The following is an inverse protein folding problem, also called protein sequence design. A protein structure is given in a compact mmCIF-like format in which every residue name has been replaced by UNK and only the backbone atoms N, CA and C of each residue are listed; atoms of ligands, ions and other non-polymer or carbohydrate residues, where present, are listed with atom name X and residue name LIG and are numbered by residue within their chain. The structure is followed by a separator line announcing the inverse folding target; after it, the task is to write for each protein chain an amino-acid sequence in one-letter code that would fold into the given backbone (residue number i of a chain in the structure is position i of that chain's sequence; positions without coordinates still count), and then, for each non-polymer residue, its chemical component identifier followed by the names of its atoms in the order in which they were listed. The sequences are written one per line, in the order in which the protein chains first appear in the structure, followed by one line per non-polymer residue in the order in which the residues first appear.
data_IF_011974349466
#
_entry.id   IF_011974349466
#
_cell.length_a   1.000
_cell.length_b   1.000
_cell.length_c   1.000
_cell.angle_alpha   90.00
_cell.angle_beta   90.00
_cell.angle_gamma   90.00
#
_symmetry.space_group_name_H-M   'P 1'
#
loop_
_entity.id
_entity.type
_entity.pdbx_description
1 polymer ?
#
# COMPACT_ATOMS: atom_id res chain seq x y z
N UNK A 1 -59.63 -31.75 14.31
CA UNK A 1 -59.15 -31.91 15.29
C UNK A 1 -57.87 -32.27 14.27
N UNK A 2 -56.71 -31.39 14.48
CA UNK A 2 -55.38 -31.43 14.23
C UNK A 2 -54.56 -32.70 14.48
N UNK A 3 -54.10 -33.53 13.65
CA UNK A 3 -53.73 -35.07 13.51
C UNK A 3 -52.06 -34.83 13.42
N UNK A 4 -52.07 -34.21 13.01
CA UNK A 4 -50.11 -34.21 12.49
C UNK A 4 -50.09 -32.46 12.15
N UNK A 5 -48.76 -31.82 12.78
CA UNK A 5 -48.27 -31.10 12.13
C UNK A 5 -46.84 -31.21 12.03
N UNK A 6 -46.72 -30.18 10.44
CA UNK A 6 -45.04 -30.36 9.55
C UNK A 6 -44.74 -29.34 10.00
N UNK A 7 -43.80 -29.02 9.99
CA UNK A 7 -42.64 -27.63 9.87
C UNK A 7 -41.92 -27.91 8.55
N UNK A 8 -42.07 -27.09 7.70
CA UNK A 8 -41.37 -27.21 6.63
C UNK A 8 -40.02 -26.58 6.56
N UNK A 9 -39.60 -26.02 6.65
CA UNK A 9 -38.34 -25.56 7.85
C UNK A 9 -37.28 -26.67 8.21
N UNK A 10 -38.19 -27.16 9.04
CA UNK A 10 -37.48 -28.58 10.08
C UNK A 10 -37.02 -29.57 8.58
N UNK A 11 -37.73 -29.67 7.23
CA UNK A 11 -37.58 -30.49 6.20
C UNK A 11 -36.78 -29.88 5.65
N UNK A 12 -36.62 -28.50 5.25
CA UNK A 12 -35.70 -27.90 3.86
C UNK A 12 -34.23 -27.65 4.49
N UNK A 13 -34.69 -27.18 6.01
CA UNK A 13 -33.20 -26.77 6.37
C UNK A 13 -32.58 -27.28 7.10
N UNK A 14 -33.07 -28.71 7.83
CA UNK A 14 -32.95 -29.61 9.01
C UNK A 14 -32.81 -31.26 8.23
N UNK A 15 -33.24 -31.26 7.08
CA UNK A 15 -33.33 -32.67 7.13
C UNK A 15 -34.15 -33.50 7.53
N UNK A 16 -35.05 -32.92 8.38
CA UNK A 16 -35.47 -33.27 9.60
C UNK A 16 -36.95 -34.22 8.69
N UNK A 17 -37.55 -35.53 8.67
CA UNK A 17 -38.54 -35.92 8.35
C UNK A 17 -39.18 -36.60 9.42
N UNK A 18 -40.13 -36.14 9.91
CA UNK A 18 -41.18 -36.54 11.26
C UNK A 18 -42.55 -37.22 10.98
N UNK A 19 -43.16 -36.71 9.89
CA UNK A 19 -44.78 -37.61 9.41
C UNK A 19 -44.56 -38.57 9.67
N UNK A 20 -45.31 -39.39 10.80
CA UNK A 20 -45.56 -40.73 11.17
C UNK A 20 -46.74 -41.49 10.34
N UNK A 21 -47.43 -40.37 10.16
CA UNK A 21 -48.82 -40.80 9.56
C UNK A 21 -49.23 -40.41 7.28
N UNK A 22 -49.84 -41.21 7.46
CA UNK A 22 -50.00 -41.26 5.55
C UNK A 22 -51.70 -40.17 5.43
N UNK A 23 -51.83 -39.42 4.35
CA UNK A 23 -52.10 -38.48 4.20
C UNK A 23 -53.36 -39.74 3.37
N UNK A 24 -54.35 -39.58 3.67
CA UNK A 24 -55.59 -40.66 3.43
C UNK A 24 -57.17 -39.95 2.77
N UNK A 25 -57.89 -40.27 1.94
CA UNK A 25 -58.98 -39.81 1.36
C UNK A 25 -59.72 -38.94 2.82
N UNK A 26 -59.95 -37.66 1.84
CA UNK A 26 -60.68 -36.62 3.13
C UNK A 26 -60.24 -36.08 4.16
N UNK A 27 -58.74 -36.35 4.41
CA UNK A 27 -57.95 -35.55 5.05
C UNK A 27 -57.63 -33.69 4.29
N UNK A 28 -57.93 -33.33 5.10
CA UNK A 28 -57.59 -31.74 4.68
C UNK A 28 -56.42 -31.28 4.88
N UNK A 29 -55.23 -30.56 4.41
CA UNK A 29 -54.22 -29.75 4.62
C UNK A 29 -54.60 -28.61 5.07
N UNK A 30 -54.52 -27.89 6.29
CA UNK A 30 -54.61 -26.51 6.22
C UNK A 30 -52.99 -25.88 6.42
N UNK A 31 -52.71 -24.67 5.33
CA UNK A 31 -51.52 -23.52 5.19
C UNK A 31 -52.21 -22.20 6.33
N UNK A 32 -51.24 -22.80 7.45
CA UNK A 32 -51.90 -21.47 7.92
C UNK A 32 -51.47 -19.79 7.38
N UNK A 33 -51.99 -18.93 7.44
CA UNK A 33 -51.30 -17.39 7.09
C UNK A 33 -50.08 -17.52 7.87
N UNK A 34 -49.49 -16.19 6.79
CA UNK A 34 -48.20 -16.15 6.90
C UNK A 34 -47.90 -15.30 8.15
N UNK A 35 -46.78 -15.79 8.99
CA UNK A 35 -46.60 -15.14 9.95
C UNK A 35 -45.46 -14.05 10.30
N UNK A 36 -44.85 -13.73 10.94
CA UNK A 36 -43.59 -12.11 10.74
C UNK A 36 -42.49 -13.03 9.99
N UNK A 37 -42.29 -12.16 9.11
CA UNK A 37 -40.86 -12.34 8.28
C UNK A 37 -39.75 -11.24 8.57
N UNK A 38 -38.76 -11.86 8.50
CA UNK A 38 -37.25 -11.50 9.10
C UNK A 38 -36.61 -11.72 7.98
N UNK A 39 -35.60 -10.71 7.30
CA UNK A 39 -34.84 -10.79 6.17
C UNK A 39 -33.58 -10.72 7.08
N UNK A 40 -32.38 -11.38 6.37
CA UNK A 40 -31.10 -11.35 6.44
C UNK A 40 -30.71 -11.41 5.46
N UNK A 41 -28.92 -10.75 5.56
CA UNK A 41 -28.67 -9.79 4.30
C UNK A 41 -26.86 -10.19 4.82
N UNK A 42 -26.13 -10.14 3.84
CA UNK A 42 -24.85 -9.86 4.14
C UNK A 42 -24.24 -10.99 4.53
N UNK A 43 -23.07 -11.00 5.03
CA UNK A 43 -22.03 -12.16 5.48
C UNK A 43 -22.63 -13.60 6.29
N UNK A 44 -23.72 -13.91 6.13
CA UNK A 44 -24.41 -14.66 6.79
C UNK A 44 -24.21 -16.14 5.37
N UNK A 45 -23.81 -17.75 5.45
CA UNK A 45 -24.26 -18.87 4.47
C UNK A 45 -25.26 -18.84 3.67
N UNK A 46 -26.65 -18.45 4.19
CA UNK A 46 -27.88 -18.59 3.08
C UNK A 46 -28.65 -17.21 3.71
N UNK A 47 -28.78 -16.47 2.72
CA UNK A 47 -29.14 -14.70 2.46
C UNK A 47 -30.37 -15.11 2.16
N UNK A 48 -32.01 -14.66 2.96
CA UNK A 48 -33.08 -14.51 2.67
C UNK A 48 -33.76 -14.32 3.65
N UNK A 49 -35.01 -14.54 3.43
CA UNK A 49 -36.25 -13.83 3.82
C UNK A 49 -37.02 -15.41 4.78
N UNK A 50 -36.90 -14.96 5.92
CA UNK A 50 -37.58 -16.11 6.66
C UNK A 50 -38.64 -15.93 7.61
N UNK A 51 -39.53 -16.68 7.18
CA UNK A 51 -40.70 -16.69 8.27
C UNK A 51 -40.77 -17.14 9.78
N UNK A 52 -40.83 -16.56 10.93
CA UNK A 52 -40.81 -16.87 11.78
C UNK A 52 -42.16 -17.46 12.69
N UNK A 53 -41.87 -18.51 13.93
CA UNK A 53 -42.78 -18.24 14.90
C UNK A 53 -42.97 -18.01 15.84
N UNK A 54 -43.73 -17.26 16.66
CA UNK A 54 -44.30 -16.14 17.69
C UNK A 54 -43.09 -16.45 18.70
N UNK A 55 -42.39 -17.88 19.02
CA UNK A 55 -41.73 -18.14 19.96
C UNK A 55 -40.00 -18.08 19.19
N UNK A 56 -39.88 -17.82 18.39
CA UNK A 56 -38.54 -17.51 17.94
C UNK A 56 -38.05 -16.25 18.34
N UNK A 57 -36.56 -16.10 17.99
CA UNK A 57 -35.88 -14.61 18.27
C UNK A 57 -35.12 -14.77 16.68
N UNK A 58 -33.87 -13.47 17.20
CA UNK A 58 -32.90 -13.48 16.23
C UNK A 58 -32.11 -14.35 15.94
N UNK A 59 -31.76 -15.18 17.14
CA UNK A 59 -30.68 -16.24 17.04
C UNK A 59 -31.31 -17.45 15.87
N UNK A 60 -32.69 -17.88 15.98
CA UNK A 60 -33.23 -18.67 15.11
C UNK A 60 -32.89 -18.64 13.98
N UNK A 61 -33.04 -17.38 13.63
CA UNK A 61 -32.91 -16.29 12.25
C UNK A 61 -31.81 -16.71 11.63
N UNK A 62 -30.53 -16.51 12.54
CA UNK A 62 -29.28 -16.75 12.33
C UNK A 62 -28.80 -18.60 11.86
N UNK A 63 -29.20 -19.46 12.85
CA UNK A 63 -29.51 -21.12 12.54
C UNK A 63 -30.17 -21.30 10.90
N UNK A 64 -31.22 -20.64 10.34
CA UNK A 64 -32.25 -20.91 9.43
C UNK A 64 -30.95 -20.26 8.69
N UNK A 65 -30.16 -19.44 8.65
CA UNK A 65 -29.42 -18.51 7.84
C UNK A 65 -27.85 -19.63 7.44
N UNK A 66 -28.28 -20.92 8.34
CA UNK A 66 -26.74 -21.84 8.53
C UNK A 66 -25.74 -20.99 9.48
N UNK A 67 -25.66 -19.94 9.79
CA UNK A 67 -24.92 -19.30 10.88
C UNK A 67 -23.92 -18.08 9.53
N UNK A 68 -22.83 -17.90 10.25
CA UNK A 68 -22.27 -16.26 9.71
C UNK A 68 -21.29 -17.17 8.65
N UNK A 69 -20.62 -16.67 7.60
CA UNK A 69 -19.45 -16.97 6.80
C UNK A 69 -18.46 -16.54 7.89
N UNK A 70 -17.27 -16.97 7.07
CA UNK A 70 -15.80 -16.96 7.54
C UNK A 70 -15.22 -15.62 7.54
N UNK A 71 -15.92 -14.49 6.65
CA UNK A 71 -15.66 -13.48 6.67
C UNK A 71 -16.21 -12.18 7.16
N UNK A 72 -17.58 -12.88 7.90
CA UNK A 72 -18.44 -12.26 8.53
C UNK A 72 -17.43 -11.49 10.07
N UNK A 73 -18.28 -10.14 9.87
CA UNK A 73 -17.70 -9.05 11.20
C UNK A 73 -18.91 -9.45 12.27
N UNK A 74 -18.83 -10.34 12.89
CA UNK A 74 -19.79 -10.61 13.99
C UNK A 74 -19.75 -9.60 15.18
N UNK A 75 -18.86 -8.28 15.36
CA UNK A 75 -18.98 -7.61 16.34
C UNK A 75 -19.50 -6.23 15.84
N UNK A 76 -19.90 -6.25 14.41
CA UNK A 76 -20.60 -5.14 13.46
C UNK A 76 -21.73 -5.65 12.76
N UNK A 77 -22.76 -6.01 14.21
CA UNK A 77 -24.12 -6.29 13.26
C UNK A 77 -25.11 -5.65 13.25
N UNK A 78 -26.07 -5.28 12.60
CA UNK A 78 -26.97 -3.95 12.43
C UNK A 78 -28.46 -4.77 12.46
N UNK A 79 -29.41 -4.60 13.07
CA UNK A 79 -31.27 -4.74 13.74
C UNK A 79 -31.56 -3.68 12.72
N UNK A 80 -32.35 -3.46 11.59
CA UNK A 80 -32.73 -2.59 10.76
C UNK A 80 -34.39 -2.70 11.45
N UNK A 81 -35.16 -1.73 11.99
CA UNK A 81 -36.13 -2.19 12.37
C UNK A 81 -37.18 -0.85 12.63
N UNK A 82 -38.43 -0.79 12.00
CA UNK A 82 -39.37 0.23 11.89
C UNK A 82 -40.34 0.19 13.41
N UNK A 83 -39.86 1.18 14.24
CA UNK A 83 -40.90 1.36 15.40
C UNK A 83 -41.59 3.03 15.38
N UNK A 84 -42.80 3.04 15.66
CA UNK A 84 -43.52 4.06 15.43
C UNK A 84 -43.48 4.66 14.18
N UNK A 85 -43.21 4.07 12.91
CA UNK A 85 -43.08 5.02 11.55
C UNK A 85 -41.94 5.21 11.03
N UNK A 86 -40.76 4.82 12.40
CA UNK A 86 -39.40 5.86 11.73
C UNK A 86 -38.57 4.55 12.04
N UNK A 87 -37.66 4.32 11.00
CA UNK A 87 -36.50 3.32 10.50
C UNK A 87 -35.24 3.85 11.49
N UNK A 88 -35.09 2.51 12.57
CA UNK A 88 -34.24 2.75 13.79
C UNK A 88 -33.23 1.43 13.18
N UNK A 89 -31.57 1.95 12.99
CA UNK A 89 -30.69 0.86 13.63
C UNK A 89 -30.15 0.66 14.68
N UNK A 90 -30.49 -0.52 14.84
CA UNK A 90 -29.16 -1.28 16.56
C UNK A 90 -28.60 -2.04 16.46
N UNK A 91 -27.60 -1.46 16.76
CA UNK A 91 -26.38 -2.09 17.06
C UNK A 91 -26.41 -3.27 17.88
N UNK A 92 -25.84 -4.66 17.03
CA UNK A 92 -25.92 -5.66 18.18
C UNK A 92 -24.10 -6.10 17.86
N UNK A 93 -23.64 -5.99 18.90
CA UNK A 93 -22.20 -5.64 19.26
C UNK A 93 -22.11 -7.57 20.27
N UNK A 94 -23.00 -8.35 20.58
CA UNK A 94 -22.76 -9.44 20.81
C UNK A 94 -23.70 -10.34 20.30
N UNK A 95 -23.11 -11.72 20.19
CA UNK A 95 -24.04 -12.64 19.57
C UNK A 95 -24.77 -13.48 20.37
N UNK A 96 -25.41 -13.15 22.14
CA UNK A 96 -25.81 -13.46 23.03
C UNK A 96 -27.08 -12.37 22.96
N UNK A 97 -26.96 -11.67 22.30
CA UNK A 97 -27.93 -10.71 22.25
C UNK A 97 -28.97 -10.81 21.32
N UNK A 98 -28.96 -11.83 20.51
CA UNK A 98 -29.76 -12.35 19.29
C UNK A 98 -30.49 -12.98 20.09
N UNK A 99 -30.34 -14.14 21.14
CA UNK A 99 -31.28 -15.26 21.58
C UNK A 99 -32.51 -14.16 22.32
N UNK A 100 -31.78 -12.88 22.89
CA UNK A 100 -32.93 -11.96 23.84
C UNK A 100 -33.51 -10.75 23.02
N UNK A 101 -33.31 -10.93 21.74
CA UNK A 101 -34.23 -9.91 20.98
C UNK A 101 -35.56 -10.53 19.80
N UNK A 102 -36.71 -10.24 20.90
CA UNK A 102 -37.55 -11.05 19.93
C UNK A 102 -37.92 -10.02 18.86
N UNK A 103 -38.56 -11.38 17.64
CA UNK A 103 -38.57 -10.37 16.23
C UNK A 103 -39.53 -10.07 16.00
N UNK A 104 -39.45 -8.86 15.01
CA UNK A 104 -40.66 -8.08 14.56
C UNK A 104 -40.61 -8.41 12.89
N UNK A 105 -42.15 -8.70 12.38
CA UNK A 105 -42.13 -8.30 11.00
C UNK A 105 -41.49 -7.30 10.55
N UNK A 106 -40.83 -7.26 9.64
CA UNK A 106 -40.28 -6.31 8.90
C UNK A 106 -38.65 -6.74 9.33
N UNK A 107 -38.21 -6.95 9.98
CA UNK A 107 -37.25 -6.60 10.94
C UNK A 107 -36.17 -7.01 9.58
N UNK A 108 -34.90 -6.46 9.23
CA UNK A 108 -33.69 -6.89 8.49
C UNK A 108 -32.68 -6.89 9.19
N UNK A 109 -31.71 -7.91 9.08
CA UNK A 109 -30.43 -8.22 10.14
C UNK A 109 -29.41 -7.66 8.75
N UNK A 110 -28.67 -6.98 8.96
CA UNK A 110 -27.39 -6.90 8.49
C UNK A 110 -25.97 -7.12 8.19
N UNK A 111 -25.15 -8.52 7.88
CA UNK A 111 -24.11 -8.51 8.68
C UNK A 111 -23.21 -8.08 8.05
N UNK A 112 -22.25 -7.33 8.13
CA UNK A 112 -21.23 -6.74 7.73
C UNK A 112 -19.88 -7.70 7.38
N UNK A 113 -19.36 -7.79 6.09
CA UNK A 113 -17.99 -8.75 5.57
C UNK A 113 -17.20 -7.58 6.51
N UNK A 114 -15.93 -8.54 7.39
CA UNK A 114 -14.61 -7.79 7.56
C UNK A 114 -13.92 -7.44 6.47
N UNK A 115 -13.74 -5.77 6.48
CA UNK A 115 -13.16 -5.16 5.31
C UNK A 115 -11.54 -5.79 5.13
N UNK A 116 -11.25 -6.37 4.45
CA UNK A 116 -9.69 -7.09 3.96
C UNK A 116 -9.77 -6.49 3.00
N UNK A 117 -8.63 -5.65 3.10
CA UNK A 117 -7.42 -5.11 1.89
C UNK A 117 -6.54 -6.11 1.42
N UNK A 118 -6.67 -5.50 0.15
CA UNK A 118 -5.09 -6.36 -0.78
C UNK A 118 -4.04 -5.34 -1.12
N UNK A 119 -3.01 -6.00 -0.29
CA UNK A 119 -1.50 -5.91 -0.70
C UNK A 119 -0.86 -6.47 -1.56
N UNK A 120 -0.01 -6.35 -2.55
CA UNK A 120 1.05 -7.26 -3.14
C UNK A 120 2.44 -6.86 -2.37
N UNK A 121 3.42 -7.97 -2.30
CA UNK A 121 5.08 -7.86 -1.81
C UNK A 121 5.64 -9.01 -3.30
N UNK A 122 6.57 -8.42 -3.81
CA UNK A 122 7.28 -8.86 -4.84
C UNK A 122 8.61 -9.02 -4.89
N UNK A 123 9.44 -9.59 -5.63
CA UNK A 123 11.33 -9.90 -5.19
C UNK A 123 11.43 -10.63 -4.13
N UNK A 124 12.47 -10.55 -3.64
CA UNK A 124 13.54 -11.26 -2.69
C UNK A 124 12.57 -11.29 -0.99
N UNK A 125 11.29 -12.55 -1.34
CA UNK A 125 10.85 -12.50 0.01
C UNK A 125 10.38 -14.08 -0.52
N UNK A 126 9.96 -15.24 0.56
CA UNK A 126 9.98 -16.57 0.07
C UNK A 126 8.84 -16.96 -0.39
N UNK A 127 7.63 -16.19 -0.56
CA UNK A 127 6.21 -16.38 -0.77
C UNK A 127 5.81 -15.34 -1.84
N UNK A 128 6.39 -14.70 -3.07
CA UNK A 128 5.92 -13.55 -3.22
C UNK A 128 4.40 -13.51 -4.01
N UNK A 129 3.71 -12.47 -3.87
CA UNK A 129 1.92 -12.61 -4.09
C UNK A 129 1.85 -11.13 -3.98
N UNK A 130 0.07 -11.24 -4.16
CA UNK A 130 -1.29 -10.24 -3.37
C UNK A 130 -1.67 -11.42 -2.08
N UNK A 131 -1.71 -10.79 -1.21
CA UNK A 131 -2.47 -10.89 0.37
C UNK A 131 -3.60 -10.62 0.59
N UNK A 132 -4.84 -10.61 1.26
CA UNK A 132 -5.67 -10.36 1.52
C UNK A 132 -4.86 -9.90 3.24
N UNK A 133 -5.20 -8.65 3.61
CA UNK A 133 -4.72 -8.11 4.79
C UNK A 133 -6.40 -7.41 5.68
N UNK A 134 -6.38 -7.91 7.13
CA UNK A 134 -7.42 -7.78 7.76
C UNK A 134 -7.25 -6.22 8.26
N UNK A 135 -8.18 -5.76 8.61
CA UNK A 135 -8.19 -4.16 9.33
C UNK A 135 -7.43 -4.19 10.72
N UNK A 136 -6.61 -3.71 10.73
CA UNK A 136 -5.33 -3.15 11.76
C UNK A 136 -4.10 -4.02 11.51
N UNK A 137 -4.05 -4.59 10.30
CA UNK A 137 -3.15 -5.53 10.09
C UNK A 137 -2.09 -4.44 9.63
N UNK A 138 -0.57 -4.37 9.77
CA UNK A 138 0.64 -3.99 8.91
C UNK A 138 1.66 -4.48 8.00
N UNK A 139 1.99 -3.44 7.80
CA UNK A 139 3.64 -4.23 6.92
C UNK A 139 4.42 -4.81 7.34
N UNK A 140 4.73 -5.37 8.89
CA UNK A 140 5.26 -6.50 9.64
C UNK A 140 4.49 -7.80 8.77
N UNK A 141 3.16 -7.77 9.46
CA UNK A 141 2.11 -8.80 8.93
C UNK A 141 2.05 -9.30 7.25
N UNK A 142 2.17 -8.47 6.50
CA UNK A 142 2.39 -8.48 5.16
C UNK A 142 3.65 -9.47 4.94
N UNK A 143 4.73 -8.80 5.35
CA UNK A 143 6.16 -9.56 5.17
C UNK A 143 5.60 -11.38 6.02
N UNK A 144 5.63 -10.87 7.39
CA UNK A 144 5.54 -12.67 7.63
C UNK A 144 4.39 -13.19 7.22
N UNK A 145 3.41 -13.13 5.97
CA UNK A 145 2.60 -13.86 5.33
C UNK A 145 3.02 -14.01 4.48
N UNK A 146 3.64 -13.50 4.11
CA UNK A 146 5.03 -13.46 2.94
C UNK A 146 6.12 -14.60 2.93
N UNK A 147 5.95 -15.21 4.47
CA UNK A 147 6.81 -16.37 4.87
C UNK A 147 8.34 -15.07 5.21
N UNK A 148 8.65 -14.20 5.56
CA UNK A 148 9.95 -13.44 5.44
C UNK A 148 10.71 -13.00 4.29
N UNK A 149 12.19 -12.24 4.36
CA UNK A 149 13.01 -12.21 3.37
C UNK A 149 13.42 -13.44 2.96
N UNK A 150 14.14 -13.51 1.90
CA UNK A 150 15.25 -14.23 1.79
C UNK A 150 16.26 -13.94 2.09
N UNK A 151 17.59 -15.48 1.84
CA UNK A 151 18.75 -14.81 2.17
C UNK A 151 19.52 -13.68 1.37
N UNK A 152 19.04 -13.49 0.34
CA UNK A 152 19.93 -12.40 -0.36
C UNK A 152 18.79 -11.31 -0.70
N UNK A 153 18.08 -10.82 0.18
CA UNK A 153 16.85 -10.33 0.22
C UNK A 153 18.05 -8.78 0.82
N UNK A 154 17.72 -7.94 0.35
CA UNK A 154 17.74 -6.43 0.41
C UNK A 154 16.99 -5.23 1.45
N UNK A 155 16.48 -5.85 2.57
CA UNK A 155 15.37 -4.41 3.46
C UNK A 155 15.52 -3.20 3.01
N UNK A 156 17.25 -2.87 3.64
CA UNK A 156 17.24 -1.37 3.17
C UNK A 156 16.88 -0.90 1.97
N UNK A 157 16.94 -1.70 0.70
CA UNK A 157 16.66 -1.27 -0.52
C UNK A 157 14.98 -1.29 -0.95
N UNK A 158 14.39 -1.71 0.10
CA UNK A 158 12.72 -2.09 -0.43
C UNK A 158 12.54 -1.01 -0.44
N UNK A 159 11.45 -0.94 -1.43
CA UNK A 159 10.33 0.28 -1.80
C UNK A 159 9.00 -0.35 -1.68
N UNK A 160 8.26 0.52 -0.89
CA UNK A 160 7.14 0.59 -0.60
C UNK A 160 6.27 1.75 -0.70
N UNK A 161 5.28 1.26 -1.92
CA UNK A 161 4.55 2.13 -2.58
C UNK A 161 3.20 2.06 -2.60
N UNK A 162 2.51 3.26 -2.09
CA UNK A 162 1.11 3.56 -1.80
C UNK A 162 0.43 4.41 -2.51
N UNK A 163 -1.11 4.14 -3.04
CA UNK A 163 -1.99 4.96 -4.21
C UNK A 163 -2.06 6.17 -3.56
N UNK A 164 -2.47 6.53 -2.20
CA UNK A 164 -2.31 7.96 -1.19
C UNK A 164 -1.22 8.76 -1.59
N UNK A 165 0.02 8.33 -1.47
CA UNK A 165 1.02 8.54 -1.64
C UNK A 165 1.32 9.23 -3.13
N UNK A 166 1.28 8.39 -4.28
CA UNK A 166 0.61 8.61 -5.64
C UNK A 166 0.55 10.20 -5.61
N UNK A 167 -0.71 9.87 -5.44
CA UNK A 167 -1.86 11.38 -5.62
C UNK A 167 -1.08 12.79 -5.20
N UNK A 168 -0.50 12.05 -3.88
CA UNK A 168 0.26 13.84 -3.23
C UNK A 168 1.86 13.81 -4.01
N UNK A 169 2.32 13.01 -3.95
CA UNK A 169 3.29 12.78 -5.34
C UNK A 169 3.23 13.72 -6.40
N UNK A 170 2.22 13.11 -7.40
CA UNK A 170 1.81 13.80 -8.42
C UNK A 170 1.61 15.22 -8.34
N UNK A 171 0.75 15.68 -7.29
CA UNK A 171 0.39 17.26 -6.98
C UNK A 171 1.94 17.96 -6.52
N UNK A 172 2.35 17.37 -5.72
CA UNK A 172 3.99 17.74 -5.82
C UNK A 172 4.43 17.92 -6.74
N UNK A 173 4.49 17.10 -7.51
CA UNK A 173 5.86 17.47 -8.64
C UNK A 173 5.04 18.14 -9.76
N UNK A 174 3.70 18.64 -10.12
CA UNK A 174 3.09 19.58 -10.95
C UNK A 174 3.47 20.42 -10.37
N UNK A 175 3.65 21.07 -9.10
CA UNK A 175 3.72 22.25 -8.42
C UNK A 175 5.45 22.65 -8.23
N UNK A 176 6.15 21.65 -8.18
CA UNK A 176 7.31 21.88 -8.37
C UNK A 176 7.84 22.13 -9.51
N UNK A 177 6.92 21.58 -11.05
CA UNK A 177 7.40 22.08 -12.32
C UNK A 177 7.25 23.46 -12.29
N UNK A 178 6.08 23.90 -12.27
CA UNK A 178 5.45 24.98 -12.41
C UNK A 178 6.62 26.20 -11.63
N UNK A 179 6.70 26.19 -10.37
CA UNK A 179 7.89 26.67 -9.28
C UNK A 179 9.34 26.80 -10.17
N UNK A 180 9.73 25.67 -10.99
CA UNK A 180 10.79 25.55 -12.27
C UNK A 180 10.98 26.66 -13.18
N UNK A 181 9.59 26.29 -13.68
CA UNK A 181 9.31 27.11 -14.82
C UNK A 181 9.05 28.90 -14.48
N UNK A 182 8.73 29.26 -13.50
CA UNK A 182 8.37 30.73 -13.35
C UNK A 182 10.04 30.95 -12.82
N UNK A 183 11.11 30.13 -12.35
CA UNK A 183 12.38 30.60 -12.10
C UNK A 183 13.44 30.50 -13.48
N UNK A 184 13.05 29.67 -14.44
CA UNK A 184 13.99 29.67 -15.65
C UNK A 184 13.23 30.97 -15.86
N UNK A 185 12.05 31.68 -15.98
CA UNK A 185 11.45 32.92 -16.70
C UNK A 185 12.02 33.86 -15.77
N UNK A 186 11.83 34.03 -14.97
CA UNK A 186 12.64 35.00 -13.50
C UNK A 186 14.42 34.95 -13.87
N UNK A 187 15.47 33.87 -14.13
CA UNK A 187 16.75 34.02 -14.82
C UNK A 187 16.67 34.33 -15.90
N UNK A 188 16.00 34.38 -16.67
CA UNK A 188 16.07 34.52 -18.78
C UNK A 188 15.58 36.59 -18.74
N UNK A 189 15.07 36.58 -17.80
CA UNK A 189 14.78 38.32 -17.33
C UNK A 189 16.09 39.19 -17.20
N UNK A 190 16.81 38.94 -16.23
CA UNK A 190 17.77 39.36 -15.76
C UNK A 190 18.87 39.75 -16.56
N UNK A 191 18.61 39.26 -17.67
CA UNK A 191 19.75 39.86 -18.89
C UNK A 191 21.49 39.24 -18.62
N UNK A 192 21.76 38.31 -17.83
CA UNK A 192 22.73 37.90 -17.42
C UNK A 192 23.61 38.04 -18.84
N UNK A 193 24.43 38.28 -19.53
CA UNK A 193 25.57 38.00 -20.30
C UNK A 193 26.36 36.88 -20.21
N UNK A 194 25.98 35.80 -21.09
CA UNK A 194 26.67 34.25 -21.16
C UNK A 194 25.94 33.17 -20.07
N UNK A 195 25.00 33.60 -19.37
CA UNK A 195 23.27 32.69 -19.25
C UNK A 195 23.45 31.46 -20.10
N UNK A 196 23.81 30.38 -20.24
CA UNK A 196 23.81 29.00 -20.58
C UNK A 196 22.56 28.15 -19.85
N UNK A 197 21.29 28.60 -20.05
CA UNK A 197 19.73 28.09 -19.10
C UNK A 197 19.77 26.62 -19.63
N UNK A 198 20.55 26.35 -21.08
CA UNK A 198 19.58 24.80 -21.62
C UNK A 198 19.71 23.79 -21.20
N UNK A 199 20.75 23.96 -20.13
CA UNK A 199 20.79 22.58 -19.36
C UNK A 199 19.80 22.22 -18.42
N UNK A 200 18.97 23.66 -17.72
CA UNK A 200 18.47 23.65 -16.65
C UNK A 200 16.46 23.27 -17.13
N UNK A 201 16.38 24.06 -18.66
CA UNK A 201 15.44 23.49 -19.17
C UNK A 201 15.28 22.00 -19.68
N UNK A 202 16.03 21.53 -19.91
CA UNK A 202 16.46 19.96 -20.60
C UNK A 202 15.93 18.91 -18.76
N UNK A 203 16.30 19.93 -18.17
CA UNK A 203 15.87 19.05 -16.71
C UNK A 203 14.56 19.48 -16.34
N UNK A 204 13.94 20.51 -16.42
CA UNK A 204 12.71 20.61 -16.26
C UNK A 204 11.84 19.79 -16.87
N UNK A 205 12.08 19.79 -18.56
CA UNK A 205 11.30 18.49 -18.77
C UNK A 205 11.82 16.90 -18.43
N UNK A 206 12.36 16.55 -18.31
CA UNK A 206 12.58 15.52 -17.31
C UNK A 206 11.69 15.19 -16.36
N UNK A 207 11.69 16.51 -15.20
CA UNK A 207 10.77 15.99 -14.04
C UNK A 207 9.06 15.80 -14.59
N UNK A 208 8.47 16.67 -15.88
CA UNK A 208 7.93 16.78 -16.08
C UNK A 208 7.33 15.08 -16.63
N UNK A 209 8.25 14.56 -17.52
CA UNK A 209 7.98 13.17 -18.56
C UNK A 209 8.66 12.50 -17.28
N UNK A 210 8.82 12.53 -16.28
CA UNK A 210 9.02 11.53 -14.89
C UNK A 210 7.63 11.43 -14.17
N UNK A 211 7.37 9.89 -14.12
CA UNK A 211 5.78 9.69 -14.05
C UNK A 211 6.27 9.21 -11.91
N UNK A 212 5.18 10.46 -11.09
CA UNK A 212 5.02 10.17 -9.56
C UNK A 212 4.98 8.82 -9.24
N UNK A 213 5.97 8.63 -8.16
CA UNK A 213 5.72 7.15 -7.32
C UNK A 213 4.82 7.35 -6.45
N UNK A 214 4.32 6.42 -5.20
CA UNK A 214 3.64 6.60 -4.39
C UNK A 214 4.55 6.02 -3.73
N UNK A 215 6.57 6.22 -3.72
CA UNK A 215 7.00 5.47 -2.90
C UNK A 215 6.93 6.46 -1.24
N UNK A 216 6.82 5.52 -0.47
CA UNK A 216 7.34 6.28 0.75
C UNK A 216 8.38 5.81 1.26
N UNK A 217 9.26 6.35 2.31
CA UNK A 217 10.49 5.96 2.93
C UNK A 217 10.15 5.26 3.92
N UNK A 218 10.52 4.19 4.42
CA UNK A 218 10.22 3.48 5.61
C UNK A 218 11.84 2.51 5.54
N UNK A 219 12.15 3.01 6.95
CA UNK A 219 13.34 1.84 7.37
C UNK A 219 12.43 0.10 7.62
N UNK A 220 13.31 -0.47 6.49
CA UNK A 220 12.49 -1.68 6.78
C UNK A 220 13.56 -2.36 7.42
N UNK A 221 14.48 -2.13 7.77
CA UNK A 221 15.08 -3.06 9.04
C UNK A 221 15.01 -3.18 10.66
N UNK A 222 14.20 -1.83 10.61
CA UNK A 222 13.78 -1.63 12.14
C UNK A 222 12.19 -2.25 11.77
N UNK A 223 12.36 -3.15 12.63
CA UNK A 223 10.43 -3.94 12.69
C UNK A 223 9.95 -2.79 13.63
N UNK A 224 10.19 -2.26 14.12
CA UNK A 224 9.02 -0.95 14.75
C UNK A 224 8.64 0.12 13.68
N UNK A 225 9.00 0.33 13.36
CA UNK A 225 9.01 0.90 11.85
C UNK A 225 7.72 0.51 11.00
N UNK A 226 8.34 -0.55 10.63
CA UNK A 226 6.82 -1.60 9.73
C UNK A 226 5.63 -1.93 11.04
N UNK A 227 5.76 -2.38 11.51
CA UNK A 227 4.69 -2.34 12.34
C UNK A 227 3.91 -0.77 12.20
N UNK A 228 4.55 -0.14 12.52
CA UNK A 228 3.71 1.45 13.02
C UNK A 228 2.92 1.91 11.50
N UNK A 229 3.20 0.73 10.69
CA UNK A 229 2.89 1.29 9.17
C UNK A 229 1.72 0.59 8.78
N UNK A 230 0.54 1.19 9.01
CA UNK A 230 -0.89 0.15 8.34
C UNK A 230 -0.96 -0.04 6.79
N UNK A 231 -1.39 -1.12 6.46
CA UNK A 231 -1.62 -1.63 5.21
C UNK A 231 -3.15 -1.20 4.54
N UNK A 232 -2.98 -0.27 3.23
CA UNK A 232 -4.22 0.20 2.87
C UNK A 232 -4.62 -1.11 1.53
N UNK A 233 -5.68 -0.78 0.34
CA UNK A 233 -5.84 -1.34 -0.51
C UNK A 233 -5.02 -0.90 -1.71
N UNK A 234 -4.69 -1.88 -2.09
CA UNK A 234 -3.32 -1.51 -3.53
C UNK A 234 -1.94 -1.40 -3.28
N UNK A 235 -1.60 -1.33 -1.95
CA UNK A 235 -0.06 -1.54 -1.21
C UNK A 235 0.72 -2.12 -1.66
N UNK A 236 1.61 -1.96 -2.34
CA UNK A 236 2.70 -2.59 -2.95
C UNK A 236 4.30 -2.49 -2.13
N UNK A 237 4.89 -3.71 -2.17
CA UNK A 237 6.09 -2.86 -1.03
C UNK A 237 7.24 -4.97 -2.34
N UNK A 238 8.10 -3.82 -2.76
CA UNK A 238 9.46 -4.53 -3.96
C UNK A 238 10.45 -4.84 -2.46
N UNK A 239 10.94 -5.79 -2.63
CA UNK A 239 11.90 -5.88 -2.09
C UNK A 239 13.34 -6.55 -2.95
N UNK A 240 14.28 -5.69 -2.98
CA UNK A 240 15.03 -6.38 -4.12
C UNK A 240 16.29 -7.45 -3.61
N UNK A 241 16.85 -7.89 -3.95
CA UNK A 241 18.07 -8.64 -3.99
C UNK A 241 19.16 -7.58 -3.65
N UNK A 242 20.32 -7.98 -2.64
CA UNK A 242 21.59 -7.24 -2.61
C UNK A 242 22.37 -7.52 -3.65
N UNK A 243 22.99 -6.18 -4.28
CA UNK A 243 23.47 -6.00 -5.34
C UNK A 243 25.27 -6.08 -4.88
N UNK A 244 26.23 -6.47 -5.47
CA UNK A 244 27.69 -5.91 -5.42
C UNK A 244 28.48 -4.99 -5.87
N UNK A 245 27.45 -3.61 -6.40
CA UNK A 245 27.89 -3.03 -6.88
C UNK A 245 27.37 -1.85 -6.80
N UNK A 246 28.23 -0.57 -7.27
CA UNK A 246 27.60 0.75 -6.96
C UNK A 246 28.18 1.63 -8.51
N UNK A 247 26.83 2.18 -8.62
CA UNK A 247 26.63 2.92 -9.92
C UNK A 247 27.29 4.33 -10.18
N UNK A 248 28.19 4.80 -11.10
CA UNK A 248 28.40 6.16 -11.62
C UNK A 248 27.91 6.51 -12.35
N UNK A 249 27.66 7.87 -12.57
CA UNK A 249 26.96 8.18 -13.67
C UNK A 249 27.22 9.39 -13.83
N UNK A 250 27.01 10.59 -14.99
CA UNK A 250 27.72 12.24 -15.33
C UNK A 250 28.91 12.28 -15.76
N UNK A 251 29.18 13.61 -15.12
CA UNK A 251 30.53 13.86 -15.89
C UNK A 251 31.39 13.37 -14.89
N UNK A 252 31.93 12.00 -14.97
CA UNK A 252 32.81 10.87 -15.01
C UNK A 252 33.28 10.62 -16.48
N UNK A 253 34.74 9.81 -16.40
CA UNK A 253 35.45 9.31 -17.60
C UNK A 253 35.01 8.07 -18.21
N UNK A 254 33.94 6.84 -17.16
CA UNK A 254 33.61 6.21 -17.72
C UNK A 254 32.19 5.61 -16.52
N UNK A 255 31.82 5.84 -17.48
CA UNK A 255 29.73 5.75 -16.55
C UNK A 255 29.73 4.33 -16.53
N UNK A 256 29.04 3.71 -15.25
CA UNK A 256 28.72 2.32 -15.38
C UNK A 256 28.99 2.08 -13.56
N UNK A 257 29.08 0.89 -13.89
CA UNK A 257 28.74 -0.30 -12.35
C UNK A 257 29.93 -0.25 -11.86
N UNK A 258 30.11 -0.35 -10.58
CA UNK A 258 31.85 -0.37 -9.82
C UNK A 258 31.69 -1.44 -9.06
N UNK A 259 32.28 -1.98 -8.46
CA UNK A 259 32.47 -3.09 -7.82
C UNK A 259 32.00 -2.64 -5.54
N UNK A 260 31.35 -2.93 -5.44
CA UNK A 260 31.23 -2.39 -3.96
C UNK A 260 32.20 -2.85 -3.06
N UNK A 261 33.13 -1.77 -2.23
CA UNK A 261 34.00 -2.02 -1.00
C UNK A 261 33.96 -1.37 -0.25
N UNK A 262 33.13 -2.33 1.31
CA UNK A 262 32.76 -1.84 2.19
C UNK A 262 33.89 -0.39 2.51
N UNK A 263 33.25 0.15 3.27
CA UNK A 263 34.20 1.17 3.94
C UNK A 263 35.03 2.38 2.96
N UNK A 264 34.74 2.18 1.56
CA UNK A 264 35.09 2.91 0.41
C UNK A 264 34.35 4.28 0.26
N UNK A 265 35.08 5.55 -0.01
CA UNK A 265 34.04 6.56 0.12
C UNK A 265 33.87 6.97 -1.39
N UNK A 266 32.99 8.32 -1.83
CA UNK A 266 32.56 8.65 -2.76
C UNK A 266 33.60 8.72 -4.08
N UNK A 267 34.75 9.40 -3.25
CA UNK A 267 36.05 9.85 -4.47
C UNK A 267 36.48 8.46 -4.57
N UNK A 268 36.77 7.46 -3.80
CA UNK A 268 37.06 5.54 -4.40
C UNK A 268 36.34 5.64 -5.48
N UNK A 269 35.06 5.10 -5.71
CA UNK A 269 34.44 4.93 -6.59
C UNK A 269 34.37 5.76 -7.54
N UNK A 270 34.42 6.89 -7.78
CA UNK A 270 35.02 7.99 -8.83
C UNK A 270 35.87 8.05 -9.69
N UNK A 271 37.03 7.63 -8.74
CA UNK A 271 38.66 7.01 -9.25
C UNK A 271 38.58 6.14 -10.17
N UNK A 272 37.33 5.03 -9.44
CA UNK A 272 37.28 3.47 -10.40
C UNK A 272 36.96 3.77 -11.62
N UNK A 273 36.29 4.60 -11.53
CA UNK A 273 35.25 5.29 -12.87
C UNK A 273 36.40 5.98 -13.94
N UNK A 274 37.36 6.48 -13.46
CA UNK A 274 38.71 6.84 -14.53
C UNK A 274 38.44 8.54 -13.94
N UNK A 275 38.18 8.67 -12.72
CA UNK A 275 37.73 10.43 -12.07
C UNK A 275 37.16 11.53 -13.03
N UNK A 276 37.14 12.67 -12.86
CA UNK A 276 36.31 13.51 -13.21
C UNK A 276 36.62 13.98 -14.65
N UNK A 277 35.41 14.27 -15.46
CA UNK A 277 35.90 15.04 -16.99
C UNK A 277 36.13 16.86 -16.62
N UNK A 278 36.29 16.92 -17.60
CA UNK A 278 36.82 18.69 -17.35
C UNK A 278 35.58 19.56 -17.19
N UNK A 279 34.19 19.44 -17.42
CA UNK A 279 33.79 20.15 -17.12
C UNK A 279 32.13 19.29 -15.57
N UNK A 280 33.14 18.92 -14.88
CA UNK A 280 32.57 18.05 -13.88
C UNK A 280 32.35 19.30 -12.48
N UNK A 281 31.52 19.15 -11.89
CA UNK A 281 31.02 19.55 -10.60
C UNK A 281 30.97 19.04 -9.37
N UNK A 282 32.30 18.87 -8.86
CA UNK A 282 33.12 17.96 -7.82
C UNK A 282 32.39 18.60 -6.27
N UNK A 283 32.00 20.07 -6.46
CA UNK A 283 31.40 20.47 -5.37
C UNK A 283 29.89 19.81 -4.87
N UNK A 284 28.99 19.14 -6.12
CA UNK A 284 27.72 19.27 -5.92
C UNK A 284 27.88 17.64 -6.55
N UNK A 285 28.22 16.99 -5.40
CA UNK A 285 27.81 15.24 -6.36
C UNK A 285 27.04 14.65 -5.27
N UNK A 286 25.71 14.12 -5.79
CA UNK A 286 24.55 13.42 -5.25
C UNK A 286 24.44 11.87 -5.14
N UNK A 287 24.55 11.51 -4.42
CA UNK A 287 24.45 9.96 -3.43
C UNK A 287 22.96 9.79 -3.72
N UNK A 288 22.33 9.26 -4.95
CA UNK A 288 21.11 8.04 -4.17
C UNK A 288 21.18 7.02 -3.54
N UNK A 289 20.97 6.45 -2.57
CA UNK A 289 20.98 5.87 -1.85
C UNK A 289 19.26 4.32 -2.29
N UNK A 290 19.64 2.99 -1.97
CA UNK A 290 18.73 1.79 -2.79
C UNK A 290 17.36 2.25 -1.72
N UNK A 291 17.55 3.13 -0.53
CA UNK A 291 15.89 3.31 0.24
C UNK A 291 15.46 4.21 -0.14
N UNK A 292 16.15 5.30 -0.97
CA UNK A 292 15.86 6.52 -1.85
C UNK A 292 15.89 7.87 -1.17
N UNK A 293 16.66 7.77 -0.15
CA UNK A 293 17.67 9.00 0.35
C UNK A 293 18.78 9.56 -0.54
N UNK A 294 18.58 11.02 -0.72
CA UNK A 294 19.49 11.26 -1.56
C UNK A 294 20.63 12.34 -0.56
N UNK A 295 21.61 12.36 -0.67
CA UNK A 295 22.89 12.74 0.00
C UNK A 295 23.43 13.85 -1.26
N UNK A 296 24.10 15.29 -0.39
CA UNK A 296 25.10 15.53 -1.52
C UNK A 296 26.33 15.83 -0.74
N UNK A 297 27.92 15.27 -1.55
CA UNK A 297 28.99 15.63 -1.36
C UNK A 297 29.14 16.38 -1.95
N UNK A 298 30.39 17.14 -1.67
CA UNK A 298 31.30 18.10 -2.13
C UNK A 298 33.03 17.69 -1.72
N UNK A 299 33.95 17.83 -2.81
CA UNK A 299 35.30 17.75 -2.20
C UNK A 299 36.31 18.71 -1.90
N UNK A 300 35.29 19.96 -1.75
CA UNK A 300 36.10 21.17 -1.46
C UNK A 300 36.09 21.24 0.33
N UNK A 301 36.63 21.06 0.66
CA UNK A 301 36.76 21.37 2.38
C UNK A 301 36.45 22.81 2.57
N UNK A 302 35.66 23.42 3.11
CA UNK A 302 35.63 24.39 4.10
C UNK A 302 36.38 24.78 5.24
N UNK A 303 36.78 25.53 5.35
CA UNK A 303 38.00 25.15 6.58
C UNK A 303 37.40 26.12 7.85
N UNK A 304 36.38 26.18 7.78
CA UNK A 304 34.99 26.32 9.03
C UNK A 304 34.14 25.18 9.42
N UNK A 305 34.13 24.05 8.61
CA UNK A 305 33.33 23.31 9.18
C UNK A 305 34.13 22.73 10.06
N UNK A 306 33.44 22.07 11.42
CA UNK A 306 34.05 21.49 12.52
C UNK A 306 33.79 19.97 12.73
N UNK A 307 33.24 19.24 11.55
CA UNK A 307 32.69 17.99 11.56
C UNK A 307 33.35 17.63 10.56
N UNK A 308 33.79 16.63 11.03
CA UNK A 308 34.93 15.60 9.32
C UNK A 308 33.76 15.41 8.61
N UNK A 309 33.95 15.26 7.33
CA UNK A 309 33.26 14.64 6.48
C UNK A 309 32.90 13.64 6.08
N UNK A 310 33.34 12.42 7.00
CA UNK A 310 33.11 11.19 7.33
C UNK A 310 32.27 10.65 7.38
N UNK A 311 31.25 11.28 6.78
CA UNK A 311 29.78 10.62 7.71
C UNK A 311 28.75 9.65 6.33
N UNK A 312 29.15 10.05 5.22
CA UNK A 312 28.43 9.62 3.73
C UNK A 312 28.57 8.02 3.66
N UNK A 313 28.05 7.23 4.15
CA UNK A 313 28.54 5.79 3.25
C UNK A 313 27.64 5.19 2.94
N UNK A 314 28.51 4.91 1.95
CA UNK A 314 27.86 4.21 0.23
C UNK A 314 27.57 2.70 0.89
N UNK A 315 26.61 2.59 0.06
CA UNK A 315 25.64 1.12 0.27
C UNK A 315 25.91 0.51 -0.94
N UNK A 316 25.85 -0.92 -0.83
CA UNK A 316 25.60 -1.59 -2.02
C UNK A 316 24.44 -1.58 -2.95
N UNK A 317 24.17 -1.00 -4.24
CA UNK A 317 23.36 -0.34 -5.01
C UNK A 317 23.17 1.15 -5.11
N UNK A 318 23.51 2.05 -4.45
CA UNK A 318 23.77 3.25 -4.42
C UNK A 318 24.24 4.04 -6.00
N UNK A 319 23.66 4.69 -6.20
CA UNK A 319 24.00 5.32 -7.11
C UNK A 319 24.84 7.01 -7.05
N UNK A 320 25.97 6.88 -7.60
CA UNK A 320 26.94 8.31 -7.64
C UNK A 320 26.31 9.15 -8.90
N UNK A 321 26.02 10.53 -9.19
CA UNK A 321 25.66 11.34 -9.55
C UNK A 321 26.76 12.50 -9.76
N UNK A 322 27.41 12.89 -10.93
CA UNK A 322 28.36 13.84 -10.79
C UNK A 322 27.63 14.60 -11.84
N UNK A 323 27.50 16.39 -11.72
CA UNK A 323 27.01 16.54 -12.48
C UNK A 323 27.44 17.50 -13.19
N UNK A 324 27.42 18.23 -14.34
CA UNK A 324 28.07 18.77 -15.17
C UNK A 324 28.23 20.63 -14.56
N UNK A 325 29.40 21.34 -14.42
CA UNK A 325 29.50 22.38 -13.48
C UNK A 325 28.62 23.64 -14.35
N UNK A 326 27.49 24.27 -13.17
CA UNK A 326 27.01 25.30 -13.93
C UNK A 326 27.62 26.81 -13.10
N UNK A 327 27.92 27.83 -13.92
CA UNK A 327 28.48 29.01 -13.55
C UNK A 327 27.73 30.04 -12.78
N UNK A 328 26.74 30.03 -13.40
CA UNK A 328 25.76 30.86 -12.33
C UNK A 328 25.67 30.44 -10.81
N UNK A 329 25.03 30.92 -10.05
CA UNK A 329 24.53 30.71 -8.66
C UNK A 329 23.37 30.04 -8.65
N UNK A 330 22.45 31.05 -8.66
CA UNK A 330 21.09 30.95 -9.15
C UNK A 330 20.66 29.81 -9.82
N UNK A 331 21.26 29.41 -11.35
CA UNK A 331 21.33 28.15 -11.91
C UNK A 331 21.76 27.19 -11.52
N UNK A 332 22.64 27.11 -10.51
CA UNK A 332 23.43 25.92 -9.62
C UNK A 332 21.95 25.41 -8.36
N UNK A 333 21.36 26.64 -7.84
CA UNK A 333 20.36 26.33 -6.80
C UNK A 333 19.16 25.12 -7.26
N UNK A 334 19.03 26.05 -9.00
CA UNK A 334 18.17 25.00 -9.31
C UNK A 334 18.11 23.93 -9.85
N UNK A 335 19.24 23.49 -10.66
CA UNK A 335 19.47 22.52 -10.83
C UNK A 335 19.86 21.62 -10.08
N UNK A 336 20.40 21.73 -9.20
CA UNK A 336 20.20 20.66 -7.78
C UNK A 336 19.25 20.47 -7.32
N UNK A 337 18.09 21.34 -7.16
CA UNK A 337 17.05 20.63 -6.98
C UNK A 337 16.05 19.76 -7.42
N UNK A 338 16.27 20.16 -9.02
CA UNK A 338 16.05 18.81 -10.63
C UNK A 338 16.96 18.10 -10.31
N UNK A 339 17.69 17.71 -9.89
CA UNK A 339 18.75 16.44 -9.90
C UNK A 339 18.45 15.76 -8.63
N UNK A 340 18.00 15.94 -7.24
CA UNK A 340 17.37 15.92 -6.36
C UNK A 340 15.95 14.95 -6.58
N UNK A 341 15.33 15.79 -7.41
CA UNK A 341 13.78 15.37 -7.91
C UNK A 341 14.06 14.50 -8.81
N UNK A 342 14.93 14.11 -9.81
CA UNK A 342 14.85 13.08 -10.78
C UNK A 342 15.36 11.77 -10.37
N UNK A 343 16.56 12.09 -9.25
CA UNK A 343 16.95 11.11 -9.09
C UNK A 343 16.01 10.32 -8.06
N UNK A 344 15.52 10.76 -7.40
CA UNK A 344 14.62 10.24 -5.96
C UNK A 344 13.56 9.55 -7.31
N UNK A 345 12.90 9.52 -8.14
CA UNK A 345 12.05 9.26 -8.63
C UNK A 345 12.80 7.64 -9.94
N UNK A 346 14.01 8.11 -10.02
CA UNK A 346 14.99 6.81 -10.86
C UNK A 346 15.35 5.92 -9.57
N UNK A 347 15.58 5.86 -8.72
CA UNK A 347 15.91 5.37 -7.31
C UNK A 347 14.97 3.90 -7.59
N UNK A 348 13.58 4.15 -8.22
CA UNK A 348 12.38 3.34 -8.35
C UNK A 348 12.73 2.37 -9.65
N UNK A 349 13.49 3.11 -10.64
CA UNK A 349 13.59 2.12 -11.73
C UNK A 349 14.47 1.13 -12.08
N UNK A 350 15.85 1.32 -11.08
CA UNK A 350 17.18 0.68 -10.57
C UNK A 350 16.32 -0.54 -9.94
N UNK A 351 15.77 -0.39 -8.47
CA UNK A 351 14.74 -1.67 -7.54
C UNK A 351 14.02 -1.93 -8.14
N UNK A 352 13.20 -1.91 -9.24
CA UNK A 352 12.31 -2.15 -10.02
C UNK A 352 13.48 -3.75 -11.24
N UNK A 353 13.79 -2.96 -11.68
CA UNK A 353 14.82 -4.14 -12.69
C UNK A 353 15.38 -5.18 -11.99
N UNK A 354 16.12 -4.63 -10.68
CA UNK A 354 16.58 -5.60 -10.41
C UNK A 354 15.79 -7.36 -9.67
N UNK A 355 14.29 -6.70 -9.50
CA UNK A 355 13.12 -7.70 -9.05
C UNK A 355 12.89 -8.44 -10.81
N UNK A 356 13.12 -8.22 -11.97
CA UNK A 356 12.59 -8.85 -12.88
C UNK A 356 13.50 -9.59 -14.09
N UNK A 357 14.96 -9.51 -13.39
CA UNK A 357 16.02 -10.49 -13.89
C UNK A 357 15.79 -11.94 -12.93
N UNK A 358 15.17 -12.19 -12.50
CA UNK A 358 14.69 -13.52 -11.84
C UNK A 358 13.93 -14.66 -12.29
N UNK A 359 13.18 -14.13 -13.59
CA UNK A 359 12.00 -15.15 -13.74
C UNK A 359 12.73 -15.96 -15.39
#
# INVERSE_FOLDING_TARGET
KVIESLDVYDLLINGKYNLKERLRSGDVIFVQPRKSIVTVDGAVKRPARYELKDEQNLGDVIDYANGFKQTADIMNIYLERILDGTLKSIPITNSRQFDSIKQIDGDLIYIREHPFRTASITGAVLKPGSYKMAAGENLNDLIIKAGGFTENAYPFGAVFQNEDAKVINEKAQELLYQEFLDNIIALSQQNISGLDITPIVGLTQEINNTEANGRIVVDMENENARMTLGIQEGDNLIVPEKTNNVYVYGEVSSEGSVMYVPGEGVDFFIDKSGGYKQFADNDSIYILHPNGETDRYSKKRNIFESQPRSGITIHPGSVIFVPRKIDSRAARTLAAQAYVTILGNLGLALASLNSISTD
#
